data_IF_475704001469
#
_entry.id   IF_475704001469
#
_cell.length_a   1.000
_cell.length_b   1.000
_cell.length_c   1.000
_cell.angle_alpha   90.00
_cell.angle_beta   90.00
_cell.angle_gamma   90.00
#
_symmetry.space_group_name_H-M   'P 1'
#
loop_
_entity.id
_entity.type
_entity.pdbx_description
1 polymer ?
#
# COMPACT_ATOMS: atom_id res chain seq x y z
N UNK A 1 -9.12 5.91 -23.04
CA UNK A 1 -8.69 6.97 -22.41
C UNK A 1 -7.99 5.83 -21.78
N UNK A 2 -6.37 5.94 -21.14
CA UNK A 2 -5.43 5.00 -20.90
C UNK A 2 -6.17 4.49 -19.16
N UNK A 3 -6.22 3.67 -18.80
CA UNK A 3 -6.27 2.68 -17.73
C UNK A 3 -5.00 3.24 -16.47
N UNK A 4 -5.43 3.38 -15.21
CA UNK A 4 -4.34 3.49 -14.24
C UNK A 4 -3.26 2.36 -14.63
N UNK A 5 -3.85 1.13 -14.24
CA UNK A 5 -3.14 -0.38 -14.87
C UNK A 5 -2.25 -0.05 -15.86
N UNK A 6 -2.94 0.41 -16.93
CA UNK A 6 -1.76 0.25 -18.23
C UNK A 6 -0.51 1.86 -18.27
N UNK A 7 -1.18 2.07 -17.17
CA UNK A 7 -0.10 3.61 -17.25
C UNK A 7 0.73 2.88 -16.23
N UNK A 8 0.97 2.17 -15.23
CA UNK A 8 1.82 1.54 -14.00
C UNK A 8 2.51 0.00 -13.87
N UNK A 9 1.79 -0.67 -14.45
CA UNK A 9 1.97 -2.15 -14.67
C UNK A 9 3.12 -2.41 -15.63
N UNK A 10 3.68 -3.46 -14.68
CA UNK A 10 4.63 -4.16 -15.74
C UNK A 10 4.13 -5.53 -16.00
N UNK A 11 3.75 -6.42 -17.37
CA UNK A 11 2.83 -7.14 -17.66
C UNK A 11 2.88 -7.75 -18.88
N UNK A 12 2.95 -6.94 -19.93
CA UNK A 12 2.45 -7.00 -20.85
C UNK A 12 4.36 -7.40 -21.90
N UNK A 13 4.17 -8.58 -22.65
CA UNK A 13 5.51 -8.67 -23.53
C UNK A 13 5.71 -7.78 -24.36
N UNK A 14 7.15 -7.19 -24.97
CA UNK A 14 7.19 -6.79 -26.09
C UNK A 14 7.34 -5.31 -25.76
N UNK A 15 6.99 -4.80 -24.68
CA UNK A 15 7.47 -3.16 -24.32
C UNK A 15 8.88 -3.00 -24.43
N UNK A 16 8.68 -1.70 -25.08
CA UNK A 16 9.99 -0.67 -25.36
C UNK A 16 10.76 -0.60 -24.32
N UNK A 17 11.93 -0.56 -24.11
CA UNK A 17 12.79 0.43 -23.25
C UNK A 17 12.01 1.83 -22.49
N UNK A 18 11.73 2.32 -23.41
CA UNK A 18 11.00 3.82 -23.27
C UNK A 18 9.80 3.17 -22.79
N UNK A 19 8.83 2.28 -22.79
CA UNK A 19 7.78 2.64 -22.34
C UNK A 19 7.97 1.76 -20.83
N UNK A 20 8.59 1.20 -20.61
CA UNK A 20 9.02 0.15 -19.51
C UNK A 20 9.81 1.43 -18.27
N UNK A 21 10.88 2.43 -18.85
CA UNK A 21 10.97 3.73 -18.56
C UNK A 21 9.74 4.45 -17.45
N UNK A 22 8.80 5.00 -18.68
CA UNK A 22 7.57 5.91 -18.06
C UNK A 22 6.83 4.68 -17.41
N UNK A 23 6.29 3.69 -17.77
CA UNK A 23 5.64 2.86 -16.39
C UNK A 23 6.53 2.81 -15.05
N UNK A 24 7.54 2.65 -15.12
CA UNK A 24 8.24 2.84 -13.89
C UNK A 24 8.21 4.33 -13.22
N UNK A 25 8.37 5.17 -14.11
CA UNK A 25 8.15 6.76 -13.54
C UNK A 25 7.12 6.56 -12.93
N UNK A 26 6.17 6.50 -13.83
CA UNK A 26 4.75 7.00 -13.04
C UNK A 26 4.42 5.97 -11.91
N UNK A 27 4.86 4.62 -11.71
CA UNK A 27 4.56 3.97 -10.70
C UNK A 27 5.53 4.53 -9.12
N UNK A 28 6.15 5.18 -9.66
CA UNK A 28 7.16 5.93 -8.42
C UNK A 28 6.83 6.87 -7.78
N UNK A 29 5.86 8.24 -8.94
CA UNK A 29 4.88 8.42 -8.69
C UNK A 29 3.75 8.42 -7.66
N UNK A 30 3.22 7.38 -7.93
CA UNK A 30 1.78 6.38 -7.73
C UNK A 30 2.53 6.54 -6.17
N UNK A 31 3.78 5.91 -5.94
CA UNK A 31 4.11 5.76 -4.71
C UNK A 31 4.31 6.51 -3.81
N UNK A 32 4.27 8.23 -4.11
CA UNK A 32 4.52 9.02 -3.25
C UNK A 32 3.27 9.94 -2.83
N UNK A 33 1.69 9.25 -3.01
CA UNK A 33 0.71 10.11 -3.03
C UNK A 33 -0.32 8.85 -2.58
N UNK A 34 -0.16 7.65 -2.79
CA UNK A 34 -0.98 6.84 -2.88
C UNK A 34 -1.11 6.41 -1.38
N UNK A 35 -0.70 6.94 -0.51
CA UNK A 35 -1.37 6.48 0.94
C UNK A 35 -1.83 7.63 1.48
N UNK A 36 -1.57 9.12 0.68
CA UNK A 36 -2.69 10.02 0.94
C UNK A 36 -4.63 9.64 0.88
N UNK A 37 -4.42 8.95 -0.62
CA UNK A 37 -5.78 8.57 -1.46
C UNK A 37 -6.26 6.90 -0.14
N UNK A 38 -5.29 6.28 0.38
CA UNK A 38 -5.78 5.13 1.32
C UNK A 38 -5.97 5.73 2.60
N UNK A 39 -5.64 6.58 3.05
CA UNK A 39 -5.92 7.56 4.08
C UNK A 39 -7.87 7.90 3.89
N UNK A 40 -7.71 8.42 3.11
CA UNK A 40 -9.04 8.65 2.61
C UNK A 40 -10.04 7.60 2.13
N UNK A 41 -9.93 6.67 1.92
CA UNK A 41 -10.69 5.54 2.01
C UNK A 41 -11.06 4.75 3.36
N UNK A 42 -9.97 4.60 3.54
CA UNK A 42 -9.93 4.20 5.28
C UNK A 42 -10.72 4.82 5.75
N UNK A 43 -11.08 6.37 6.18
CA UNK A 43 -11.61 7.21 6.56
C UNK A 43 -13.42 7.04 6.11
N UNK A 44 -13.22 7.01 4.71
CA UNK A 44 -14.64 7.79 4.54
C UNK A 44 -15.75 6.42 3.69
N UNK A 45 -14.84 5.31 3.49
CA UNK A 45 -15.47 4.37 2.82
C UNK A 45 -15.33 2.98 3.80
N UNK A 46 -13.86 2.38 4.19
CA UNK A 46 -13.82 1.17 5.37
C UNK A 46 -14.53 1.33 6.93
N UNK A 47 -14.74 2.81 7.04
CA UNK A 47 -14.76 3.08 8.30
C UNK A 47 -13.90 3.02 9.36
N UNK A 48 -12.80 3.07 9.25
CA UNK A 48 -11.63 3.11 9.90
C UNK A 48 -11.62 4.73 10.78
N UNK A 49 -11.21 5.30 11.19
CA UNK A 49 -10.24 6.10 12.47
C UNK A 49 -8.70 5.88 11.92
N UNK A 50 -8.13 7.15 11.14
CA UNK A 50 -7.17 6.86 11.11
C UNK A 50 -6.09 7.71 12.34
N UNK A 51 -4.94 6.75 13.01
CA UNK A 51 -4.56 6.82 14.06
C UNK A 51 -3.75 7.96 14.55
N UNK A 52 -2.69 7.22 13.46
CA UNK A 52 -1.23 7.92 12.73
C UNK A 52 -1.30 7.19 11.73
N UNK A 53 -0.08 7.78 10.71
CA UNK A 53 0.37 7.66 9.18
C UNK A 53 1.84 7.76 9.71
N UNK A 54 2.54 7.14 8.62
CA UNK A 54 4.03 6.95 8.91
C UNK A 54 4.70 6.76 10.24
N UNK A 55 4.65 5.57 11.06
CA UNK A 55 4.41 5.33 12.15
C UNK A 55 6.15 4.84 11.76
N UNK A 56 7.05 5.45 12.22
CA UNK A 56 8.49 5.42 12.71
C UNK A 56 8.63 4.99 14.31
N UNK A 57 8.02 5.21 15.12
CA UNK A 57 7.96 5.06 16.47
C UNK A 57 7.28 3.90 16.94
N UNK A 58 6.82 2.62 16.39
CA UNK A 58 6.82 1.53 16.59
C UNK A 58 7.88 0.62 16.91
N UNK A 59 7.75 -0.11 18.26
CA UNK A 59 8.66 -0.73 18.67
C UNK A 59 7.78 -2.78 18.66
N UNK A 60 8.99 -3.52 17.65
CA UNK A 60 8.44 -4.92 17.90
C UNK A 60 9.44 -5.60 18.51
N UNK A 61 9.41 -6.47 19.56
CA UNK A 61 10.22 -7.10 20.86
C UNK A 61 11.79 -5.96 21.07
N UNK A 62 10.86 -4.79 21.39
CA UNK A 62 11.96 -4.17 22.03
C UNK A 62 12.87 -2.78 20.72
N UNK A 63 13.25 -3.37 19.28
CA UNK A 63 13.69 -3.06 18.01
C UNK A 63 12.43 -2.04 17.45
N UNK A 64 12.77 -0.49 16.94
CA UNK A 64 12.07 0.09 15.94
C UNK A 64 11.50 -0.56 15.16
N UNK A 65 10.60 -0.54 14.82
CA UNK A 65 9.89 -0.78 13.56
C UNK A 65 8.77 -0.21 12.81
N UNK A 66 8.55 0.22 12.13
CA UNK A 66 8.19 0.85 11.18
C UNK A 66 6.37 0.51 10.74
N UNK A 67 5.50 0.86 10.67
CA UNK A 67 4.47 0.74 9.88
C UNK A 67 3.29 1.72 9.17
N UNK A 68 2.68 1.44 7.96
CA UNK A 68 2.44 2.51 7.51
C UNK A 68 1.21 3.49 7.98
N UNK A 69 0.81 2.82 8.97
CA UNK A 69 -0.71 3.48 9.58
C UNK A 69 -1.28 2.77 10.85
N UNK A 70 -1.24 3.43 11.70
CA UNK A 70 -2.44 2.26 12.78
C UNK A 70 -3.64 3.02 12.24
N UNK A 71 -4.57 2.08 12.83
CA UNK A 71 -6.07 2.66 12.14
C UNK A 71 -7.21 1.74 13.65
N UNK A 72 -8.38 2.63 13.38
CA UNK A 72 -8.89 2.13 14.56
C UNK A 72 -10.21 2.01 13.99
N UNK A 73 -11.27 0.50 14.55
CA UNK A 73 -12.29 0.59 14.32
C UNK A 73 -13.09 0.03 15.35
N UNK A 74 -14.08 -0.01 16.01
CA UNK A 74 -15.01 -0.69 16.58
C UNK A 74 -14.27 -0.99 18.40
N UNK A 75 -13.09 -0.36 18.38
CA UNK A 75 -12.36 -0.01 19.30
C UNK A 75 -11.14 -0.90 19.44
N UNK A 76 -10.66 -1.68 18.37
CA UNK A 76 -9.89 -2.26 17.82
C UNK A 76 -8.84 -1.47 17.65
N UNK A 77 -7.58 -1.80 17.62
CA UNK A 77 -6.21 -0.93 17.03
C UNK A 77 -5.64 -1.67 16.08
N UNK A 78 -5.27 -1.51 14.74
CA UNK A 78 -4.56 -2.41 13.63
C UNK A 78 -3.52 -1.39 13.13
N UNK A 79 -2.12 -2.54 12.88
CA UNK A 79 -1.13 -2.24 12.11
C UNK A 79 -1.43 -2.24 10.91
N UNK A 80 -1.40 -1.20 10.13
CA UNK A 80 -1.52 -1.30 8.64
C UNK A 80 0.11 -1.46 7.99
N UNK A 81 -0.13 -2.81 7.15
CA UNK A 81 1.35 -2.24 6.22
C UNK A 81 0.72 -2.27 4.84
N UNK A 82 0.69 -0.99 4.38
CA UNK A 82 0.73 -1.08 2.71
C UNK A 82 1.71 -0.69 1.36
N UNK A 83 1.69 -1.44 0.35
CA UNK A 83 2.40 -1.81 -0.51
C UNK A 83 1.95 -1.55 -1.73
N UNK A 84 2.17 -0.78 -2.36
CA UNK A 84 2.39 -0.09 -4.08
C UNK A 84 2.97 -0.66 -5.00
N UNK A 85 2.90 -1.47 -5.54
CA UNK A 85 4.11 -2.75 -6.44
C UNK A 85 3.48 -2.72 -7.70
N UNK A 86 2.67 -2.11 -8.92
CA UNK A 86 2.35 -2.22 -10.00
C UNK A 86 3.28 -2.41 -10.87
N UNK A 87 4.26 -1.78 -10.86
CA UNK A 87 5.91 -2.19 -11.63
C UNK A 87 7.05 -2.11 -11.04
N UNK A 88 7.21 -2.40 -9.82
CA UNK A 88 8.30 -2.75 -8.72
C UNK A 88 8.71 -4.01 -8.62
N UNK A 89 9.98 -4.38 -9.07
CA UNK A 89 10.38 -5.51 -9.28
C UNK A 89 10.48 -6.45 -10.28
N UNK A 90 10.50 -5.45 -11.44
CA UNK A 90 9.79 -5.73 -12.77
C UNK A 90 8.64 -5.95 -12.98
N UNK A 91 7.60 -5.66 -12.25
CA UNK A 91 6.49 -6.58 -12.15
C UNK A 91 5.96 -8.09 -11.67
N UNK A 92 7.27 -8.79 -11.15
CA UNK A 92 6.90 -9.67 -10.37
C UNK A 92 6.35 -10.03 -9.43
N UNK A 93 5.76 -8.71 -8.50
CA UNK A 93 4.98 -8.92 -7.09
C UNK A 93 3.69 -7.60 -7.05
N UNK A 94 3.50 -7.75 -8.51
CA UNK A 94 1.97 -7.21 -9.18
C UNK A 94 0.84 -7.44 -8.08
N UNK A 95 0.97 -8.81 -8.09
CA UNK A 95 -0.16 -9.85 -7.60
C UNK A 95 -0.09 -10.65 -6.75
N UNK A 96 0.04 -10.71 -5.58
CA UNK A 96 -0.23 -11.58 -4.54
C UNK A 96 -0.58 -12.85 -4.01
N UNK A 97 -0.02 -14.05 -4.31
CA UNK A 97 -0.75 -15.50 -4.50
C UNK A 97 -0.04 -15.87 -3.65
N UNK A 98 -0.38 -17.53 -3.00
CA UNK A 98 -0.22 -18.66 -2.23
C UNK A 98 1.27 -18.92 -2.53
N UNK A 99 1.46 -18.81 -4.21
CA UNK A 99 2.74 -19.36 -4.87
C UNK A 99 4.20 -18.64 -4.44
N UNK A 100 3.52 -16.98 -4.18
CA UNK A 100 4.81 -15.98 -3.89
C UNK A 100 4.84 -15.26 -2.56
N UNK A 101 3.79 -15.71 -2.09
CA UNK A 101 3.84 -15.03 -0.24
C UNK A 101 5.16 -15.30 0.21
N UNK A 102 6.08 -16.67 -0.36
CA UNK A 102 7.31 -16.94 0.92
C UNK A 102 8.24 -16.20 0.66
N UNK A 103 8.52 -15.75 -0.91
CA UNK A 103 9.37 -15.11 -1.35
C UNK A 103 9.02 -13.53 -0.95
N UNK A 104 7.69 -13.04 -0.88
CA UNK A 104 7.71 -11.35 -0.61
C UNK A 104 7.99 -11.48 0.86
N UNK A 105 7.62 -12.33 2.16
CA UNK A 105 7.94 -12.50 3.14
C UNK A 105 9.25 -12.28 3.13
N UNK A 106 10.10 -12.73 2.79
CA UNK A 106 12.04 -13.07 3.02
C UNK A 106 12.10 -11.59 2.05
N UNK A 107 11.59 -11.45 1.01
CA UNK A 107 12.32 -10.11 0.01
C UNK A 107 11.76 -8.67 0.93
N UNK A 108 10.78 -8.48 1.43
CA UNK A 108 10.42 -7.16 1.92
C UNK A 108 10.92 -7.59 3.37
N UNK A 109 11.38 -8.36 4.41
CA UNK A 109 12.45 -8.67 5.75
C UNK A 109 11.32 -7.56 6.80
N UNK A 110 10.17 -7.39 6.88
CA UNK A 110 9.79 -6.32 7.75
C UNK A 110 9.25 -7.87 8.64
N UNK A 111 9.11 -7.19 9.96
CA UNK A 111 8.26 -8.06 11.14
C UNK A 111 7.15 -7.89 11.05
N UNK A 112 6.63 -7.50 10.22
CA UNK A 112 5.06 -7.04 10.06
C UNK A 112 4.34 -8.79 9.76
N UNK A 113 5.15 -9.70 9.29
CA UNK A 113 4.86 -11.01 8.59
C UNK A 113 4.70 -12.00 9.59
N UNK A 114 5.84 -11.20 10.59
CA UNK A 114 5.97 -12.28 11.98
C UNK A 114 4.73 -13.26 12.51
N UNK A 115 4.27 -14.17 12.86
CA UNK A 115 3.27 -14.53 13.37
C UNK A 115 2.54 -13.46 14.80
N UNK A 116 3.83 -13.57 15.53
CA UNK A 116 3.64 -12.71 17.10
C UNK A 116 3.76 -11.47 16.82
N UNK A 117 3.67 -10.49 15.50
CA UNK A 117 3.59 -9.42 15.22
C UNK A 117 2.79 -8.55 16.14
N UNK A 118 1.44 -9.10 16.28
CA UNK A 118 0.17 -8.46 16.95
C UNK A 118 0.89 -8.78 18.32
N UNK A 119 1.24 -9.84 19.20
CA UNK A 119 1.48 -9.91 19.93
C UNK A 119 2.52 -8.81 20.84
N UNK A 120 3.52 -8.69 20.00
CA UNK A 120 4.76 -8.02 20.66
C UNK A 120 5.02 -6.82 20.11
N UNK A 121 4.13 -6.27 19.53
CA UNK A 121 4.05 -4.52 18.43
C UNK A 121 3.51 -4.00 19.47
N UNK A 122 4.27 -2.95 19.83
CA UNK A 122 3.66 -1.61 20.61
C UNK A 122 3.74 -0.46 19.83
N UNK A 123 2.83 0.47 19.91
CA UNK A 123 2.64 2.23 19.61
C UNK A 123 2.89 2.71 21.16
N UNK A 124 3.95 3.46 21.54
CA UNK A 124 3.71 4.16 22.67
C UNK A 124 3.33 3.69 24.13
N UNK A 125 3.84 1.96 24.06
CA UNK A 125 3.37 1.31 24.97
C UNK A 125 2.13 0.33 24.98
N UNK A 126 1.00 0.93 24.04
CA UNK A 126 -0.06 0.11 23.57
C UNK A 126 0.11 -0.84 22.63
N UNK A 127 -0.63 -2.03 22.82
CA UNK A 127 -0.55 -2.83 21.97
C UNK A 127 -1.41 -2.73 21.01
N UNK A 128 -1.27 -3.39 19.64
CA UNK A 128 -2.23 -3.21 18.38
C UNK A 128 -3.28 -4.80 18.73
N UNK A 129 -4.28 -4.87 18.28
CA UNK A 129 -5.18 -5.88 18.34
C UNK A 129 -5.56 -6.92 17.02
N UNK A 130 -4.95 -6.27 15.75
CA UNK A 130 -5.13 -7.11 14.31
C UNK A 130 -3.60 -6.24 13.36
N UNK A 131 -3.81 -6.93 12.16
CA UNK A 131 -2.97 -6.57 11.44
C UNK A 131 -3.21 -6.24 9.90
N UNK A 132 -3.32 -5.54 9.13
CA UNK A 132 -3.93 -5.29 7.53
C UNK A 132 -2.94 -5.05 6.69
N UNK A 133 -2.48 -5.73 6.09
CA UNK A 133 -2.13 -5.87 4.69
C UNK A 133 -2.60 -5.20 3.44
N UNK A 134 -2.06 -3.92 2.84
CA UNK A 134 -2.53 -3.50 1.98
C UNK A 134 -1.74 -3.81 0.97
N UNK A 135 -2.27 -4.21 -0.33
CA UNK A 135 -0.97 -4.91 -1.47
C UNK A 135 -1.75 -4.11 -2.75
N UNK A 136 -1.43 -4.25 -4.12
CA UNK A 136 -1.52 -3.77 -4.88
C UNK A 136 -2.85 -4.27 -5.74
N UNK A 137 -2.69 -5.54 -6.21
CA UNK A 137 -3.38 -6.87 -6.14
C UNK A 137 -3.18 -8.29 -4.95
N UNK A 138 -4.04 -8.85 -5.31
CA UNK A 138 -4.25 -10.58 -4.92
C UNK A 138 -4.75 -11.00 -6.20
N UNK A 139 -4.69 -12.73 -5.48
CA UNK A 139 -5.38 -13.63 -6.20
C UNK A 139 -6.72 -13.75 -5.09
N UNK A 140 -8.03 -13.42 -5.41
CA UNK A 140 -9.68 -13.33 -4.80
C UNK A 140 -9.64 -14.89 -4.21
N UNK A 141 -9.16 -15.48 -5.21
CA UNK A 141 -9.72 -16.83 -4.97
C UNK A 141 -8.89 -17.38 -4.04
N UNK A 142 -7.60 -16.99 -3.41
CA UNK A 142 -6.95 -17.42 -2.56
C UNK A 142 -6.78 -16.36 -1.63
N UNK A 143 -7.51 -15.53 -1.67
CA UNK A 143 -7.76 -14.27 -0.46
C UNK A 143 -7.46 -15.15 1.07
N UNK A 144 -8.54 -15.47 1.48
CA UNK A 144 -9.05 -16.23 2.86
C UNK A 144 -6.94 -17.07 3.33
N UNK A 145 -7.10 -18.18 2.03
CA UNK A 145 -5.56 -18.80 2.62
C UNK A 145 -4.63 -17.68 2.51
N UNK A 146 -4.19 -17.14 1.94
CA UNK A 146 -3.21 -15.50 2.08
C UNK A 146 -3.46 -14.92 3.36
N UNK A 147 -4.88 -14.86 4.02
CA UNK A 147 -4.81 -14.22 5.00
C UNK A 147 -4.54 -15.45 6.44
N UNK A 148 -4.86 -16.39 6.37
CA UNK A 148 -4.85 -17.27 7.42
C UNK A 148 -2.88 -17.79 7.29
N UNK A 149 -2.64 -17.56 6.61
CA UNK A 149 -1.03 -18.05 6.26
C UNK A 149 -0.16 -16.68 7.07
N UNK A 150 -0.63 -15.42 6.54
CA UNK A 150 0.27 -14.41 7.14
C UNK A 150 -0.44 -13.71 8.10
N UNK A 151 -1.51 -14.23 8.76
CA UNK A 151 -2.44 -13.76 10.13
C UNK A 151 -2.65 -12.60 10.25
N UNK A 152 -3.28 -12.05 8.87
CA UNK A 152 -3.57 -11.17 8.92
C UNK A 152 -5.29 -10.87 9.28
N UNK A 153 -6.20 -10.02 9.74
CA UNK A 153 -7.68 -9.90 9.70
C UNK A 153 -8.08 -9.41 8.31
N UNK A 154 -7.48 -8.53 7.77
CA UNK A 154 -7.85 -8.00 6.49
C UNK A 154 -6.64 -8.00 5.16
N UNK A 155 -6.90 -8.36 3.94
CA UNK A 155 -6.53 -8.09 3.13
C UNK A 155 -7.06 -7.27 2.09
N UNK A 156 -6.24 -5.88 1.98
CA UNK A 156 -7.04 -4.90 0.81
C UNK A 156 -6.32 -4.64 -0.34
N UNK A 157 -6.65 -4.99 -1.62
CA UNK A 157 -6.84 -4.61 -3.00
C UNK A 157 -6.27 -2.72 -3.35
N UNK A 158 -5.45 -2.27 -3.07
CA UNK A 158 -4.99 -1.30 -3.87
C UNK A 158 -5.32 -0.95 -5.14
N UNK A 159 -5.88 -1.54 -5.93
CA UNK A 159 -6.39 -1.31 -7.20
C UNK A 159 -8.10 -1.20 -6.84
N UNK A 160 -8.26 -1.80 -6.21
CA UNK A 160 -10.17 -1.83 -6.04
C UNK A 160 -9.94 -0.26 -5.22
N UNK A 161 -8.77 -0.12 -4.18
CA UNK A 161 -9.41 1.50 -3.50
C UNK A 161 -9.60 2.18 -3.86
N UNK A 162 -8.50 2.14 -5.16
CA UNK A 162 -8.34 3.35 -6.26
C UNK A 162 -9.52 3.75 -7.15
N UNK A 163 -10.04 2.69 -7.47
CA UNK A 163 -11.56 2.07 -8.49
C UNK A 163 -12.53 3.20 -7.76
N UNK A 164 -12.10 2.43 -6.03
CA UNK A 164 -13.84 2.78 -5.56
C UNK A 164 -13.97 4.33 -5.23
N UNK A 165 -12.68 4.89 -5.15
CA UNK A 165 -12.27 6.50 -4.76
C UNK A 165 -12.57 7.28 -6.03
N UNK A 166 -12.53 7.21 -7.23
CA UNK A 166 -13.21 7.84 -8.81
C UNK A 166 -14.31 8.25 -7.93
N UNK A 167 -14.08 9.81 -8.51
CA UNK A 167 -14.94 10.96 -8.70
C UNK A 167 -15.63 10.96 -6.63
N UNK A 168 -14.98 10.73 -5.80
CA UNK A 168 -14.91 11.11 -4.67
C UNK A 168 -14.12 12.53 -4.64
N UNK A 169 -14.69 13.92 -3.91
CA UNK A 169 -13.77 14.87 -4.15
C UNK A 169 -12.82 14.94 -2.95
N UNK A 170 -13.02 14.28 -2.14
CA UNK A 170 -11.25 14.25 -1.19
C UNK A 170 -10.59 13.85 -1.64
N UNK A 171 -10.59 12.66 -2.54
CA UNK A 171 -9.54 11.68 -3.42
C UNK A 171 -9.09 12.96 -4.29
N UNK A 172 -10.09 13.73 -4.87
CA UNK A 172 -9.69 14.56 -6.06
C UNK A 172 -8.67 16.00 -5.40
N UNK A 173 -9.22 15.99 -4.51
CA UNK A 173 -8.19 17.13 -3.60
C UNK A 173 -6.65 16.76 -3.60
N UNK A 174 -6.52 15.22 -3.01
CA UNK A 174 -5.13 14.76 -2.76
C UNK A 174 -4.83 14.74 -4.23
N UNK A 175 -5.30 14.35 -5.52
CA UNK A 175 -4.68 14.22 -6.59
C UNK A 175 -4.15 15.51 -7.20
N UNK A 176 -5.21 16.57 -7.42
CA UNK A 176 -4.82 17.45 -7.69
C UNK A 176 -3.53 18.59 -7.10
N UNK A 177 -3.23 18.42 -5.58
CA UNK A 177 -2.43 18.80 -4.80
C UNK A 177 -0.86 17.98 -5.37
N UNK A 178 -1.07 16.51 -5.54
CA UNK A 178 0.29 16.46 -6.10
C UNK A 178 0.79 16.47 -7.95
N UNK A 179 -0.27 16.53 -8.21
CA UNK A 179 -0.21 17.14 -10.23
C UNK A 179 0.39 18.51 -9.78
N UNK A 180 -0.37 19.41 -9.20
CA UNK A 180 0.43 20.98 -9.10
C UNK A 180 1.75 20.73 -8.46
N UNK A 181 2.31 19.84 -7.75
CA UNK A 181 3.62 19.96 -6.74
C UNK A 181 4.50 19.03 -8.21
N UNK A 182 4.10 18.22 -8.98
CA UNK A 182 4.41 17.66 -9.79
C UNK A 182 5.03 18.89 -11.10
N UNK A 183 3.84 19.55 -11.58
CA UNK A 183 4.12 20.85 -12.72
C UNK A 183 4.93 21.86 -12.36
N UNK A 184 4.85 21.75 -10.75
CA UNK A 184 5.65 22.79 -10.62
C UNK A 184 7.32 22.66 -10.39
N UNK A 185 7.56 21.52 -10.31
CA UNK A 185 9.11 20.72 -10.50
C UNK A 185 9.43 20.71 -12.16
N UNK A 186 7.99 19.87 -12.96
CA UNK A 186 8.82 20.23 -14.38
C UNK A 186 8.91 21.31 -14.73
N UNK A 187 8.33 22.30 -14.40
CA UNK A 187 8.45 24.16 -14.72
C UNK A 187 9.97 24.84 -14.13
N UNK A 188 10.07 24.22 -13.58
CA UNK A 188 11.62 24.43 -12.60
C UNK A 188 12.68 23.78 -12.98
N UNK A 189 12.38 22.80 -13.73
CA UNK A 189 13.64 21.92 -14.22
C UNK A 189 13.57 22.63 -15.96
N UNK A 190 12.74 23.29 -16.41
CA UNK A 190 12.12 23.26 -17.88
C UNK A 190 13.07 25.27 -17.82
N UNK A 191 13.31 25.34 -17.13
CA UNK A 191 14.17 27.19 -16.81
C UNK A 191 15.21 26.99 -16.94
#
# INVERSE_FOLDING_TARGET
MPTLEGLVELGERGLSEEEVKARNFRAKLLGLFYEDLLKVWLERRAGYGVVKKDVRRGTYKGKRTAVDFIVEKEGRLYAVEAKCWPAYDNGRWRKLTLSNIVQVKRGLGTPFFEEDFVKEYRLDGKAVDGKILVWWDFEEAEADEIRSELKLDELISLKRVLSELKGDFEAEKVVEKYKKWADDLFKALLK
#
